data_IF_613260599890
#
_entry.id   IF_613260599890
#
_cell.length_a   1.000
_cell.length_b   1.000
_cell.length_c   1.000
_cell.angle_alpha   90.00
_cell.angle_beta   90.00
_cell.angle_gamma   90.00
#
_symmetry.space_group_name_H-M   'P 1'
#
loop_
_entity.id
_entity.type
_entity.pdbx_description
1 polymer ?
#
# COMPACT_ATOMS: atom_id res chain seq x y z
N UNK A 1 -9.49 -40.93 37.63
CA UNK A 1 -9.84 -41.36 36.22
C UNK A 1 -10.82 -40.80 35.47
N UNK A 2 -11.96 -40.87 35.04
CA UNK A 2 -12.66 -40.36 34.54
C UNK A 2 -13.01 -38.69 34.13
N UNK A 3 -12.49 -37.89 35.67
CA UNK A 3 -12.55 -36.55 35.12
C UNK A 3 -11.00 -35.90 34.25
N UNK A 4 -10.19 -36.76 34.60
CA UNK A 4 -9.14 -36.32 33.67
C UNK A 4 -8.73 -37.04 31.96
N UNK A 5 -9.91 -37.88 31.73
CA UNK A 5 -10.22 -38.75 30.58
C UNK A 5 -10.78 -37.15 29.96
N UNK A 6 -11.84 -36.54 30.21
CA UNK A 6 -12.44 -35.98 29.68
C UNK A 6 -12.27 -34.19 30.06
N UNK A 7 -11.10 -34.07 30.69
CA UNK A 7 -10.14 -32.90 30.15
C UNK A 7 -9.15 -33.28 29.09
N UNK A 8 -8.46 -34.12 29.54
CA UNK A 8 -7.16 -34.68 27.71
C UNK A 8 -8.05 -34.37 26.65
N UNK A 9 -9.35 -35.03 26.42
CA UNK A 9 -10.29 -34.93 25.65
C UNK A 9 -10.87 -33.60 25.40
N UNK A 10 -11.08 -33.07 25.73
CA UNK A 10 -11.31 -31.29 25.54
C UNK A 10 -10.39 -30.54 25.29
N UNK A 11 -9.27 -30.81 25.89
CA UNK A 11 -7.33 -30.27 25.44
C UNK A 11 -7.28 -30.70 24.24
N UNK A 12 -7.57 -31.72 23.72
CA UNK A 12 -6.88 -32.46 22.65
C UNK A 12 -8.03 -31.66 21.15
N UNK A 13 -9.34 -31.56 21.41
CA UNK A 13 -10.50 -31.22 20.79
C UNK A 13 -10.56 -30.00 20.60
N UNK A 14 -9.65 -28.89 21.84
CA UNK A 14 -9.62 -27.30 21.61
C UNK A 14 -8.44 -27.19 20.34
N UNK A 15 -7.15 -27.59 21.00
CA UNK A 15 -6.00 -27.89 20.19
C UNK A 15 -6.62 -27.80 18.54
N UNK A 16 -7.18 -29.01 18.40
CA UNK A 16 -7.24 -29.57 16.98
C UNK A 16 -7.97 -28.10 16.23
N UNK A 17 -9.06 -27.71 17.23
CA UNK A 17 -10.15 -26.53 16.42
C UNK A 17 -8.86 -25.36 15.96
N UNK A 18 -7.88 -25.12 17.23
CA UNK A 18 -7.42 -23.68 16.95
C UNK A 18 -5.84 -23.89 15.81
N UNK A 19 -5.46 -25.43 15.61
CA UNK A 19 -4.28 -25.41 14.57
C UNK A 19 -4.89 -25.58 13.43
N UNK A 20 -6.41 -25.89 13.25
CA UNK A 20 -7.14 -25.81 12.21
C UNK A 20 -7.60 -24.10 11.67
N UNK A 21 -7.50 -23.47 12.52
CA UNK A 21 -7.88 -22.24 12.49
C UNK A 21 -6.39 -21.30 12.01
N UNK A 22 -5.53 -21.90 12.52
CA UNK A 22 -4.30 -21.05 12.65
C UNK A 22 -3.73 -21.56 11.56
N UNK A 23 -3.75 -22.29 11.04
CA UNK A 23 -3.02 -22.90 10.03
C UNK A 23 -3.00 -21.89 8.38
N UNK A 24 -2.05 -21.78 7.97
CA UNK A 24 -1.74 -20.49 6.80
C UNK A 24 -1.77 -19.26 7.17
N UNK A 25 -2.07 -19.02 8.22
CA UNK A 25 -2.00 -17.17 8.75
C UNK A 25 -0.95 -16.66 8.80
N UNK A 26 0.04 -17.81 9.41
CA UNK A 26 1.43 -16.85 9.41
C UNK A 26 1.98 -16.76 8.25
N UNK A 27 1.84 -17.78 7.17
CA UNK A 27 1.90 -17.09 5.85
C UNK A 27 1.46 -15.99 4.96
N UNK A 28 -0.06 -16.02 5.20
CA UNK A 28 -0.53 -14.61 5.16
C UNK A 28 0.13 -13.46 5.62
N UNK A 29 0.10 -13.31 7.03
CA UNK A 29 1.00 -12.59 7.41
C UNK A 29 2.35 -12.04 6.90
N UNK A 30 3.10 -12.76 6.19
CA UNK A 30 4.63 -12.44 6.10
C UNK A 30 4.31 -12.04 4.34
N UNK A 31 3.53 -11.93 4.00
CA UNK A 31 3.29 -12.00 2.29
C UNK A 31 3.68 -10.21 2.01
N UNK A 32 4.15 -10.57 0.97
CA UNK A 32 4.52 -9.19 0.91
C UNK A 32 3.82 -8.63 -1.05
N UNK A 33 2.23 -9.13 -0.97
CA UNK A 33 1.36 -8.87 -1.49
C UNK A 33 1.00 -7.44 -2.00
N UNK A 34 1.12 -6.59 -0.95
CA UNK A 34 0.96 -4.98 -1.51
C UNK A 34 1.65 -4.30 -2.05
N UNK A 35 3.39 -4.81 -2.29
CA UNK A 35 4.07 -4.18 -3.27
C UNK A 35 3.48 -3.85 -4.83
N UNK A 36 2.92 -4.47 -5.37
CA UNK A 36 2.21 -4.15 -6.68
C UNK A 36 0.77 -3.82 -6.90
N UNK A 37 0.26 -3.28 -5.73
CA UNK A 37 -0.87 -2.69 -5.42
C UNK A 37 -1.59 -1.31 -6.25
N UNK A 38 -2.34 -1.02 -6.30
CA UNK A 38 -2.73 -0.13 -6.67
C UNK A 38 -3.22 0.58 -4.80
N UNK A 39 -3.47 1.96 -5.12
CA UNK A 39 -3.93 2.44 -3.51
C UNK A 39 -5.58 1.80 -3.39
N UNK A 40 -5.88 2.02 -4.29
CA UNK A 40 -7.71 1.22 -3.93
C UNK A 40 -7.41 -0.17 -3.29
N UNK A 41 -6.59 -1.05 -4.42
CA UNK A 41 -5.98 -3.10 -3.82
C UNK A 41 -5.47 -2.34 -2.49
N UNK A 42 -4.38 -1.51 -1.98
CA UNK A 42 -3.53 -1.50 -0.55
C UNK A 42 -4.89 -0.77 0.62
N UNK A 43 -5.87 -0.48 0.23
CA UNK A 43 -6.96 0.46 1.11
C UNK A 43 -7.65 -0.84 1.46
N UNK A 44 -8.15 -1.99 0.19
CA UNK A 44 -9.01 -2.96 0.23
C UNK A 44 -8.03 -3.96 1.27
N UNK A 45 -6.78 -4.12 1.03
CA UNK A 45 -5.95 -5.31 1.79
C UNK A 45 -5.90 -4.32 3.49
N UNK A 46 -5.78 -3.37 3.63
CA UNK A 46 -6.14 -2.47 5.08
C UNK A 46 -6.86 -3.25 5.61
N UNK A 47 -8.27 -2.89 5.01
CA UNK A 47 -9.61 -3.40 5.89
C UNK A 47 -9.75 -4.81 5.80
N UNK A 48 -9.21 -6.13 4.78
CA UNK A 48 -8.95 -7.16 5.03
C UNK A 48 -7.94 -7.67 6.42
N UNK A 49 -7.26 -6.82 6.83
CA UNK A 49 -6.36 -7.08 7.71
C UNK A 49 -6.87 -6.51 8.96
N UNK A 50 -7.35 -5.58 9.24
CA UNK A 50 -8.50 -5.00 10.33
C UNK A 50 -9.38 -5.99 10.80
N UNK A 51 -10.27 -6.48 9.65
CA UNK A 51 -10.90 -7.96 10.40
C UNK A 51 -10.11 -9.08 10.39
N UNK A 52 -9.29 -9.60 9.99
CA UNK A 52 -8.49 -10.14 10.59
C UNK A 52 -8.04 -10.24 11.99
N UNK A 53 -7.79 -8.79 12.62
CA UNK A 53 -7.13 -8.83 14.02
C UNK A 53 -8.60 -8.76 14.71
N UNK A 54 -9.62 -8.39 14.46
CA UNK A 54 -10.70 -8.60 14.52
C UNK A 54 -11.10 -10.18 15.17
N UNK A 55 -10.91 -11.23 14.29
CA UNK A 55 -10.96 -12.49 14.28
C UNK A 55 -10.47 -13.03 15.21
N UNK A 56 -8.59 -12.78 15.37
CA UNK A 56 -7.56 -12.93 16.00
C UNK A 56 -7.80 -12.53 17.23
N UNK A 57 -8.32 -10.95 17.80
CA UNK A 57 -9.16 -10.39 19.53
C UNK A 57 -9.75 -11.75 19.56
N UNK A 58 -10.90 -12.49 18.87
CA UNK A 58 -11.95 -13.09 19.56
C UNK A 58 -11.78 -14.58 19.73
N UNK A 59 -10.34 -14.80 19.11
CA UNK A 59 -9.63 -16.37 19.27
C UNK A 59 -9.01 -16.18 20.72
N UNK A 60 -8.84 -14.67 21.32
CA UNK A 60 -7.48 -14.78 22.37
C UNK A 60 -8.16 -15.81 23.69
N UNK A 61 -9.60 -15.56 24.18
CA UNK A 61 -10.02 -16.56 25.21
C UNK A 61 -10.07 -18.06 24.88
N UNK A 62 -9.91 -18.31 23.57
CA UNK A 62 -9.65 -19.94 23.06
C UNK A 62 -8.62 -20.43 23.57
N UNK A 63 -7.52 -19.35 23.51
CA UNK A 63 -6.10 -20.03 23.84
C UNK A 63 -5.83 -19.68 25.39
N UNK A 64 -6.07 -19.34 25.84
CA UNK A 64 -6.45 -18.84 27.68
C UNK A 64 -6.88 -20.14 28.22
N UNK A 65 -8.26 -20.45 27.59
CA UNK A 65 -9.05 -21.87 27.94
C UNK A 65 -7.98 -23.08 27.50
N UNK A 66 -7.63 -23.25 27.02
CA UNK A 66 -6.37 -24.56 26.25
C UNK A 66 -5.28 -24.34 27.59
N UNK A 67 -5.07 -23.63 27.57
CA UNK A 67 -3.33 -22.97 28.34
C UNK A 67 -4.33 -23.42 30.45
N UNK A 68 -5.29 -22.93 30.17
CA UNK A 68 -6.07 -23.29 31.61
C UNK A 68 -6.10 -24.44 31.65
N UNK A 69 -6.86 -25.50 30.46
CA UNK A 69 -7.09 -26.93 30.97
C UNK A 69 -5.39 -27.97 31.18
N UNK A 70 -4.35 -27.42 29.79
CA UNK A 70 -3.63 -27.45 30.24
C UNK A 70 -2.92 -27.89 31.87
N UNK A 71 -3.08 -26.14 32.65
CA UNK A 71 -2.58 -26.29 33.70
C UNK A 71 -3.53 -27.26 35.15
N UNK A 72 -4.96 -26.94 34.67
CA UNK A 72 -5.55 -28.15 35.92
C UNK A 72 -5.38 -29.79 35.34
N UNK A 73 -4.55 -30.06 34.35
CA UNK A 73 -4.09 -31.18 33.79
C UNK A 73 -2.72 -31.61 34.78
N UNK A 74 -2.33 -30.77 34.74
CA UNK A 74 -0.79 -30.60 35.93
C UNK A 74 -0.96 -30.83 37.08
N UNK A 75 -1.74 -29.94 37.53
CA UNK A 75 -2.04 -29.90 39.04
C UNK A 75 -2.98 -31.47 39.93
N UNK A 76 -3.87 -31.83 38.20
CA UNK A 76 -4.26 -33.06 39.02
C UNK A 76 -3.30 -34.38 38.50
N UNK A 77 -1.78 -34.19 38.08
CA UNK A 77 -0.95 -34.88 37.84
C UNK A 77 -1.06 -36.27 36.91
N UNK A 78 -1.60 -35.84 35.69
CA UNK A 78 -2.10 -36.78 34.44
C UNK A 78 -0.28 -37.34 34.29
N UNK A 79 -0.55 -38.54 33.97
CA UNK A 79 0.65 -39.24 33.54
C UNK A 79 1.32 -38.77 32.53
N UNK A 80 0.79 -38.36 31.52
CA UNK A 80 1.16 -38.12 30.19
C UNK A 80 1.45 -36.21 29.73
N UNK A 81 1.67 -35.84 31.28
CA UNK A 81 1.22 -34.18 31.06
C UNK A 81 2.50 -33.68 30.46
N UNK A 82 3.61 -34.33 30.18
CA UNK A 82 4.64 -33.70 29.54
C UNK A 82 4.43 -33.33 28.15
N UNK A 83 3.68 -34.40 27.06
CA UNK A 83 3.23 -34.41 26.10
C UNK A 83 2.17 -32.90 25.57
N UNK A 84 1.34 -32.77 26.96
CA UNK A 84 0.29 -31.86 27.04
C UNK A 84 0.77 -30.34 27.01
N UNK A 85 1.72 -30.34 28.01
CA UNK A 85 2.48 -28.89 27.91
C UNK A 85 3.51 -28.73 26.80
N UNK A 86 4.31 -29.71 26.18
CA UNK A 86 4.89 -29.61 24.88
C UNK A 86 3.92 -28.67 23.85
N UNK A 87 2.40 -29.30 23.73
CA UNK A 87 2.02 -29.03 22.69
C UNK A 87 0.82 -27.37 23.12
N UNK A 88 0.53 -27.49 23.92
CA UNK A 88 0.23 -26.24 24.59
C UNK A 88 1.12 -25.02 24.80
N UNK A 89 2.75 -25.48 24.97
CA UNK A 89 3.68 -24.24 24.74
C UNK A 89 3.62 -23.83 23.19
N UNK A 90 3.73 -25.00 22.20
CA UNK A 90 3.72 -24.99 21.08
C UNK A 90 2.64 -24.01 20.43
N UNK A 91 1.46 -23.92 20.90
CA UNK A 91 0.26 -23.18 20.29
C UNK A 91 0.33 -21.83 21.49
N UNK A 92 0.99 -21.78 22.61
CA UNK A 92 1.58 -20.13 22.78
C UNK A 92 2.30 -19.43 22.28
N UNK A 93 3.48 -20.21 21.89
CA UNK A 93 4.69 -19.85 21.10
C UNK A 93 3.73 -19.01 19.10
N UNK A 94 3.17 -19.53 18.70
CA UNK A 94 2.32 -19.47 17.52
C UNK A 94 1.76 -18.74 17.41
N UNK A 95 0.82 -18.42 19.07
CA UNK A 95 -0.30 -17.51 19.18
C UNK A 95 0.29 -15.86 19.29
N UNK A 96 1.65 -16.09 20.14
CA UNK A 96 2.69 -14.63 20.44
C UNK A 96 3.38 -14.63 18.69
N UNK A 97 3.32 -15.71 17.81
CA UNK A 97 4.25 -15.23 16.98
C UNK A 97 3.19 -14.50 15.82
N UNK A 98 1.46 -14.92 15.74
CA UNK A 98 0.83 -14.58 15.14
C UNK A 98 0.31 -13.35 15.72
N UNK A 99 0.51 -12.72 17.29
CA UNK A 99 0.28 -11.68 17.47
C UNK A 99 1.44 -10.18 16.62
N UNK A 100 2.61 -10.71 16.61
CA UNK A 100 4.01 -10.01 16.38
C UNK A 100 3.61 -9.50 14.96
N UNK A 101 3.29 -10.62 14.21
CA UNK A 101 3.33 -10.46 12.74
C UNK A 101 2.40 -9.63 12.05
N UNK A 102 1.21 -9.72 13.42
CA UNK A 102 -0.24 -9.14 13.13
C UNK A 102 0.25 -7.39 13.09
N UNK A 103 0.59 -7.20 14.15
CA UNK A 103 1.38 -5.59 14.40
C UNK A 103 2.62 -5.71 13.44
N UNK A 104 3.00 -5.95 12.91
CA UNK A 104 3.95 -5.88 11.98
C UNK A 104 3.05 -5.60 10.50
N UNK A 105 2.88 -6.65 10.10
CA UNK A 105 2.00 -6.37 8.58
C UNK A 105 0.86 -5.22 9.28
N UNK A 106 0.40 -4.98 9.78
CA UNK A 106 -0.21 -3.29 10.10
C UNK A 106 0.68 -2.39 9.90
N UNK A 107 1.62 -2.34 10.88
CA UNK A 107 2.56 -1.04 10.14
C UNK A 107 3.15 -0.95 9.02
N UNK A 108 3.52 -2.08 7.95
CA UNK A 108 4.05 -2.07 6.98
C UNK A 108 2.79 -1.67 5.73
N UNK A 109 1.50 -2.40 5.94
CA UNK A 109 0.85 -1.88 4.91
C UNK A 109 0.37 -0.37 5.23
N UNK A 110 0.22 0.12 6.45
CA UNK A 110 0.00 1.56 6.75
C UNK A 110 1.32 2.88 5.95
N UNK A 111 2.42 1.91 6.17
CA UNK A 111 3.46 2.62 5.85
C UNK A 111 3.18 2.91 4.58
N UNK A 112 3.32 1.62 3.49
CA UNK A 112 2.62 1.34 2.19
C UNK A 112 1.77 2.17 1.73
N UNK A 113 0.96 2.36 2.25
CA UNK A 113 -0.22 3.93 1.70
C UNK A 113 -0.20 4.39 1.96
N UNK A 114 0.30 5.08 2.97
CA UNK A 114 0.99 6.90 3.24
C UNK A 114 1.81 6.99 1.81
N UNK A 115 2.90 6.24 1.34
CA UNK A 115 3.90 6.20 0.21
C UNK A 115 3.09 6.17 -0.99
N UNK A 116 2.19 5.46 -0.90
CA UNK A 116 1.40 5.57 -2.23
C UNK A 116 0.31 6.91 -2.42
N UNK A 117 -0.37 7.42 -1.31
CA UNK A 117 -1.03 8.58 -1.55
C UNK A 117 0.02 9.35 -1.59
N UNK A 118 0.90 9.53 -1.31
CA UNK A 118 2.17 10.05 -1.75
C UNK A 118 2.18 10.73 -2.99
N UNK A 119 2.59 9.21 -3.79
CA UNK A 119 2.68 9.06 -5.07
C UNK A 119 1.75 9.28 -6.09
N UNK A 120 0.12 9.02 -5.56
CA UNK A 120 -0.94 9.81 -6.29
C UNK A 120 -1.39 10.76 -6.42
N UNK A 121 -0.85 11.90 -5.29
CA UNK A 121 -0.80 13.11 -5.00
C UNK A 121 -0.24 13.79 -6.15
N UNK A 122 1.65 12.90 -6.22
CA UNK A 122 2.15 13.09 -7.12
C UNK A 122 1.65 13.47 -9.00
N UNK A 123 1.45 12.09 -9.05
CA UNK A 123 0.88 11.93 -10.33
C UNK A 123 -0.55 12.79 -10.55
N UNK A 124 -1.45 12.89 -9.66
CA UNK A 124 -2.38 13.92 -9.63
C UNK A 124 -2.42 14.87 -10.10
N UNK A 125 -0.67 16.00 -9.44
CA UNK A 125 -0.42 17.30 -9.41
C UNK A 125 0.49 17.57 -10.84
N UNK A 126 0.90 16.17 -11.36
CA UNK A 126 1.12 16.46 -12.85
C UNK A 126 0.31 16.59 -13.51
N UNK A 127 -0.57 15.93 -13.92
CA UNK A 127 -1.78 15.64 -14.71
C UNK A 127 -2.31 17.40 -14.92
N UNK A 128 -2.34 17.75 -13.85
CA UNK A 128 -3.56 18.63 -13.41
C UNK A 128 -2.45 20.01 -14.36
N UNK A 129 -1.18 20.03 -14.21
CA UNK A 129 -0.26 20.68 -14.81
C UNK A 129 0.25 20.71 -16.63
N UNK A 130 0.56 19.00 -16.65
CA UNK A 130 0.80 19.03 -17.46
C UNK A 130 -0.60 19.14 -18.80
N UNK A 131 -1.35 18.91 -18.72
CA UNK A 131 -2.62 19.08 -19.42
C UNK A 131 -2.77 20.78 -19.81
N UNK A 132 -2.90 21.67 -19.10
CA UNK A 132 -2.38 23.15 -19.36
C UNK A 132 -1.31 23.48 -20.46
N UNK A 133 -0.29 22.90 -19.96
CA UNK A 133 1.44 23.18 -20.38
C UNK A 133 1.09 22.13 -22.08
N UNK A 134 0.66 21.00 -22.18
CA UNK A 134 0.37 20.16 -23.62
C UNK A 134 0.14 20.94 -24.40
N UNK A 135 -1.26 21.48 -23.77
CA UNK A 135 -2.28 22.70 -24.91
C UNK A 135 -1.65 23.83 -25.24
N UNK A 136 -1.11 24.23 -24.08
CA UNK A 136 -0.26 25.82 -24.62
C UNK A 136 1.01 25.49 -25.89
N UNK A 137 1.59 24.07 -25.83
CA UNK A 137 2.34 23.83 -26.64
C UNK A 137 2.23 23.62 -27.93
N UNK A 138 1.00 23.10 -27.95
CA UNK A 138 0.25 22.81 -29.26
C UNK A 138 -0.18 24.08 -29.90
N UNK A 139 -0.79 24.84 -29.12
CA UNK A 139 -1.40 25.89 -29.46
C UNK A 139 0.00 27.11 -30.25
N UNK A 140 1.21 27.24 -29.06
CA UNK A 140 2.23 27.86 -29.89
C UNK A 140 3.03 27.18 -31.03
N UNK A 141 3.01 26.02 -31.40
CA UNK A 141 3.24 25.48 -32.25
C UNK A 141 2.54 25.73 -33.33
N UNK A 142 1.19 25.55 -33.08
CA UNK A 142 0.54 25.99 -34.60
C UNK A 142 0.76 27.33 -35.04
N UNK A 143 0.57 28.67 -33.91
CA UNK A 143 0.98 29.70 -33.83
C UNK A 143 2.28 30.18 -34.54
N UNK A 144 3.08 29.93 -34.50
CA UNK A 144 4.74 29.52 -34.79
C UNK A 144 4.66 29.03 -36.28
N UNK A 145 3.84 28.48 -36.93
CA UNK A 145 3.58 27.86 -38.25
C UNK A 145 2.57 28.16 -39.34
N UNK A 146 2.06 29.10 -38.78
CA UNK A 146 0.85 29.79 -39.09
C UNK A 146 1.69 30.59 -40.83
N UNK A 147 0.43 30.84 -41.46
CA UNK A 147 1.43 31.51 -42.70
C UNK A 147 0.23 32.78 -43.11
N UNK A 148 1.18 33.72 -42.61
CA UNK A 148 0.35 34.71 -42.68
C UNK A 148 0.67 35.83 -44.39
N UNK A 149 -0.67 36.45 -44.39
CA UNK A 149 -0.58 36.99 -45.72
C UNK A 149 -0.79 38.58 -45.06
N UNK A 150 0.44 39.67 -45.96
CA UNK A 150 0.61 41.05 -45.28
C UNK A 150 0.33 41.82 -46.37
N UNK A 151 -0.21 42.54 -45.96
CA UNK A 151 -0.60 44.07 -46.56
C UNK A 151 0.03 45.23 -46.45
N UNK A 152 0.34 45.22 -45.62
CA UNK A 152 0.36 47.01 -45.00
C UNK A 152 1.79 46.21 -43.86
N UNK A 153 2.56 48.42 -43.58
CA UNK A 153 3.79 47.64 -42.76
C UNK A 153 3.43 47.99 -41.27
N UNK A 154 2.02 48.03 -40.90
CA UNK A 154 1.25 48.08 -39.57
C UNK A 154 1.11 46.71 -39.09
N UNK A 155 0.78 45.90 -40.18
CA UNK A 155 0.83 44.29 -39.97
C UNK A 155 1.71 43.72 -39.89
N UNK A 156 2.78 43.73 -39.97
CA UNK A 156 4.03 43.29 -40.40
C UNK A 156 4.49 43.67 -38.67
N UNK A 157 4.58 45.27 -38.00
CA UNK A 157 4.93 45.50 -37.22
C UNK A 157 4.28 44.71 -35.91
N UNK A 158 3.24 44.56 -36.08
CA UNK A 158 2.21 44.31 -35.11
C UNK A 158 2.05 42.59 -34.70
N UNK A 159 2.28 41.71 -35.79
CA UNK A 159 3.13 40.24 -36.30
C UNK A 159 4.41 40.01 -34.96
N UNK A 160 5.13 41.20 -35.36
CA UNK A 160 6.75 41.25 -34.51
C UNK A 160 6.58 41.71 -33.41
N UNK A 161 5.75 42.52 -32.77
CA UNK A 161 5.20 42.62 -31.53
C UNK A 161 4.57 41.57 -30.75
N UNK A 162 4.14 40.87 -31.42
CA UNK A 162 3.21 40.01 -30.91
C UNK A 162 4.09 38.80 -30.51
N UNK A 163 5.02 38.51 -31.33
CA UNK A 163 6.34 37.35 -31.46
C UNK A 163 7.29 37.80 -30.45
N UNK A 164 7.57 38.45 -29.93
CA UNK A 164 8.63 39.17 -29.06
C UNK A 164 7.65 39.68 -27.46
N UNK A 165 6.60 38.92 -27.46
CA UNK A 165 6.07 39.03 -26.43
C UNK A 165 5.48 37.34 -25.75
N UNK A 166 5.06 36.76 -27.15
CA UNK A 166 5.28 35.10 -26.81
C UNK A 166 6.83 34.79 -26.35
N UNK A 167 7.83 35.57 -26.61
CA UNK A 167 9.30 35.25 -26.44
C UNK A 167 9.71 35.27 -25.22
N UNK A 168 8.89 36.14 -24.63
CA UNK A 168 9.05 36.98 -23.43
C UNK A 168 8.46 35.85 -22.26
N UNK A 169 7.35 35.13 -22.32
CA UNK A 169 6.74 33.84 -21.98
C UNK A 169 7.17 32.48 -21.64
N UNK A 170 8.28 32.50 -22.66
CA UNK A 170 9.34 31.13 -22.85
C UNK A 170 10.46 30.89 -21.35
N UNK A 171 10.62 31.50 -20.59
CA UNK A 171 10.92 31.74 -19.26
C UNK A 171 10.12 31.05 -18.35
N UNK A 172 8.57 31.46 -18.40
CA UNK A 172 7.90 31.01 -17.38
C UNK A 172 7.53 29.66 -17.79
N UNK A 173 7.28 29.79 -19.25
CA UNK A 173 7.38 28.23 -19.66
C UNK A 173 7.89 26.95 -19.64
N UNK A 174 9.45 27.25 -19.27
CA UNK A 174 10.56 26.22 -19.26
C UNK A 174 10.50 26.32 -17.30
N UNK A 175 10.76 27.40 -16.86
CA UNK A 175 10.12 26.86 -15.18
C UNK A 175 9.09 26.16 -15.35
N UNK A 176 7.84 26.21 -15.75
CA UNK A 176 6.87 25.24 -15.37
C UNK A 176 7.18 23.70 -15.81
N UNK A 177 7.93 23.32 -17.15
CA UNK A 177 8.14 22.37 -17.56
C UNK A 177 8.90 21.49 -16.62
N UNK A 178 10.03 22.40 -15.92
CA UNK A 178 10.87 22.05 -15.01
C UNK A 178 10.41 21.28 -13.69
N UNK A 179 9.47 22.08 -13.41
CA UNK A 179 8.15 21.76 -12.13
C UNK A 179 7.48 20.52 -12.12
N UNK A 180 6.97 20.43 -13.77
CA UNK A 180 6.19 19.14 -13.94
C UNK A 180 7.03 18.23 -14.09
N UNK A 181 8.16 18.22 -14.70
CA UNK A 181 9.74 16.91 -14.53
C UNK A 181 9.29 16.76 -13.08
N UNK A 182 10.11 17.65 -12.31
CA UNK A 182 10.26 17.23 -11.09
C UNK A 182 9.66 16.08 -10.65
N UNK A 183 7.52 16.76 -10.63
CA UNK A 183 6.62 15.93 -9.97
C UNK A 183 6.84 14.16 -10.11
N UNK A 184 7.30 13.75 -11.82
CA UNK A 184 7.37 12.68 -12.16
C UNK A 184 8.65 11.68 -11.78
N UNK A 185 9.88 12.67 -11.59
CA UNK A 185 11.47 12.22 -11.23
C UNK A 185 10.79 11.71 -9.53
N UNK A 186 10.18 12.42 -8.77
CA UNK A 186 9.90 12.50 -7.21
C UNK A 186 8.84 11.21 -6.93
N UNK A 187 8.00 11.46 -8.01
CA UNK A 187 7.13 9.80 -7.66
C UNK A 187 7.58 8.91 -7.94
N UNK A 188 8.95 8.86 -8.84
CA UNK A 188 9.34 7.14 -9.41
C UNK A 188 10.75 7.10 -8.21
N UNK A 189 11.25 8.25 -8.10
CA UNK A 189 12.21 8.18 -6.91
C UNK A 189 11.38 7.32 -5.55
N UNK A 190 10.44 8.14 -5.08
CA UNK A 190 9.73 7.55 -3.63
C UNK A 190 9.48 6.10 -4.15
N UNK A 191 9.01 5.77 -5.39
CA UNK A 191 8.42 4.19 -5.87
C UNK A 191 10.16 3.61 -5.49
N UNK A 192 11.05 3.80 -6.29
CA UNK A 192 12.15 3.07 -6.16
C UNK A 192 13.07 2.98 -4.02
N UNK A 193 12.65 4.15 -3.87
CA UNK A 193 13.15 4.13 -2.48
C UNK A 193 12.80 3.41 -1.84
N UNK A 194 11.36 2.59 -2.15
CA UNK A 194 10.07 2.05 -1.48
C UNK A 194 10.13 1.18 -1.72
N UNK A 195 10.75 0.47 -2.71
CA UNK A 195 10.85 -0.89 -3.50
C UNK A 195 9.64 -1.13 -3.94
N UNK A 196 8.49 -0.31 -4.30
CA UNK A 196 7.10 -0.47 -4.81
C UNK A 196 6.98 -0.09 -6.18
N UNK A 197 6.06 -1.08 -7.06
CA UNK A 197 6.09 -1.56 -8.34
C UNK A 197 5.20 -1.17 -8.96
N UNK A 198 5.09 0.38 -8.99
CA UNK A 198 3.32 1.14 -9.18
C UNK A 198 2.92 1.35 -10.51
N UNK A 199 1.83 1.11 -11.16
CA UNK A 199 1.04 1.26 -12.09
C UNK A 199 1.81 2.63 -12.87
N UNK A 200 1.52 2.75 -14.14
CA UNK A 200 1.37 3.96 -14.93
C UNK A 200 0.49 4.93 -14.39
N UNK A 201 0.80 6.24 -14.41
CA UNK A 201 -0.11 7.35 -14.25
C UNK A 201 -1.40 7.49 -14.32
N UNK A 202 -2.59 7.63 -13.36
CA UNK A 202 -3.63 6.90 -13.94
C UNK A 202 -4.82 8.19 -14.41
N UNK A 203 -4.25 9.31 -14.59
CA UNK A 203 -4.71 10.45 -14.07
C UNK A 203 -4.41 11.30 -15.62
N UNK A 204 -3.56 10.74 -16.62
CA UNK A 204 -2.86 11.19 -17.85
C UNK A 204 -2.58 10.22 -18.33
N UNK A 205 -2.07 10.22 -19.69
CA UNK A 205 -1.23 9.09 -20.76
C UNK A 205 -0.07 10.50 -21.26
N UNK A 206 0.02 11.62 -20.97
CA UNK A 206 0.84 12.70 -21.20
C UNK A 206 2.09 12.23 -20.83
N UNK A 207 3.34 11.69 -21.73
CA UNK A 207 4.20 10.73 -21.45
C UNK A 207 5.22 12.29 -21.44
N UNK A 208 6.26 11.80 -20.49
CA UNK A 208 7.58 13.13 -20.30
C UNK A 208 8.64 12.29 -20.92
N UNK A 209 8.12 12.52 -22.51
CA UNK A 209 8.97 12.29 -23.57
C UNK A 209 9.76 13.75 -24.28
#
# INVERSE_FOLDING_TARGET
LERLDHLVKKFQHKCDIHEEWSNGKIDLLKSADFKQCSLNDLRALSRKHLAFESDLAAHQDRVEQIAAIAQELNVLGYEKIQAINQRCQKLCNEWDELGDLTQKRRSTLTEAEKIVERIDSLFLEYAKKAAPYSNWLDGAREDLIDMFFIHTLDEICGLIEAHNQFKATLGDADAEYKTIMRLVDDAQQTSKDNNLDLPPNPYTNIQSE
#
